data_IF_929609661950
#
_entry.id   IF_929609661950
#
_cell.length_a   1.000
_cell.length_b   1.000
_cell.length_c   1.000
_cell.angle_alpha   90.00
_cell.angle_beta   90.00
_cell.angle_gamma   90.00
#
_symmetry.space_group_name_H-M   'P 1'
#
loop_
_entity.id
_entity.type
_entity.pdbx_description
1 polymer ?
#
# COMPACT_ATOMS: atom_id res chain seq x y z
N UNK A 1 -27.45 -4.70 -1.91
CA UNK A 1 -26.61 -3.54 -1.05
C UNK A 1 -25.46 -2.47 -1.85
N UNK A 2 -25.78 -1.87 -2.97
CA UNK A 2 -24.69 -1.39 -3.97
C UNK A 2 -24.06 -0.03 -3.47
N UNK A 3 -24.83 0.27 -2.26
CA UNK A 3 -24.20 1.75 -1.35
C UNK A 3 -23.12 1.59 -0.36
N UNK A 4 -22.80 0.77 0.16
CA UNK A 4 -22.00 0.26 0.69
C UNK A 4 -20.06 0.62 0.34
N UNK A 5 -19.98 1.09 -1.11
CA UNK A 5 -18.75 1.80 -1.80
C UNK A 5 -18.37 2.92 -1.29
N UNK A 6 -19.16 3.78 -0.54
CA UNK A 6 -18.81 5.30 -0.80
C UNK A 6 -17.77 5.65 0.92
N UNK A 7 -17.50 4.54 1.68
CA UNK A 7 -16.67 4.64 2.21
C UNK A 7 -15.46 4.22 2.22
N UNK A 8 -14.70 4.35 1.67
CA UNK A 8 -13.17 3.63 1.57
C UNK A 8 -13.00 3.26 3.04
N UNK A 9 -13.13 1.81 3.33
CA UNK A 9 -12.10 1.46 4.39
C UNK A 9 -10.72 1.48 3.67
N UNK A 10 -9.29 1.80 5.00
CA UNK A 10 -8.46 2.03 4.17
C UNK A 10 -7.87 0.63 3.44
N UNK A 11 -8.19 -0.24 3.72
CA UNK A 11 -8.04 -1.73 3.45
C UNK A 11 -8.61 -1.92 1.78
N UNK A 12 -9.86 -1.42 1.47
CA UNK A 12 -10.67 -1.12 0.36
C UNK A 12 -10.22 -0.36 -0.83
N UNK A 13 -9.72 0.43 -0.47
CA UNK A 13 -8.75 1.85 -1.11
C UNK A 13 -7.23 1.13 -1.47
N UNK A 14 -6.50 0.49 -0.77
CA UNK A 14 -5.07 -0.52 -1.18
C UNK A 14 -5.54 -0.85 -1.89
N UNK A 15 -6.50 -2.42 -1.67
CA UNK A 15 -6.98 -3.54 -2.52
C UNK A 15 -6.86 -2.45 -4.14
N UNK A 16 -7.94 -1.93 -4.18
CA UNK A 16 -7.97 -0.96 -5.26
C UNK A 16 -6.90 -0.45 -6.16
N UNK A 17 -5.73 0.16 -5.19
CA UNK A 17 -4.40 0.48 -5.68
C UNK A 17 -3.39 -0.66 -6.42
N UNK A 18 -3.77 -1.96 -5.78
CA UNK A 18 -2.87 -2.69 -6.13
C UNK A 18 -3.42 -3.26 -7.26
N UNK A 19 -4.69 -3.61 -7.39
CA UNK A 19 -5.10 -3.91 -8.71
C UNK A 19 -5.00 -3.34 -9.64
N UNK A 20 -5.40 -1.81 -9.44
CA UNK A 20 -4.61 -0.83 -10.62
C UNK A 20 -3.37 -0.94 -11.04
N UNK A 21 -2.58 -1.12 -9.74
CA UNK A 21 -0.98 -1.11 -10.42
C UNK A 21 -0.57 -2.31 -11.14
N UNK A 22 -1.49 -3.62 -10.66
CA UNK A 22 -1.26 -4.77 -11.95
C UNK A 22 -1.92 -4.28 -13.24
N UNK A 23 -3.35 -3.64 -13.07
CA UNK A 23 -3.71 -3.41 -14.38
C UNK A 23 -2.99 -2.64 -15.68
N UNK A 24 -1.87 -1.25 -14.93
CA UNK A 24 -1.23 -0.45 -15.47
C UNK A 24 -0.37 -1.62 -15.77
N UNK A 25 0.32 -2.67 -15.00
CA UNK A 25 1.51 -3.42 -15.77
C UNK A 25 0.85 -3.93 -16.45
N UNK A 26 0.35 -4.61 -16.79
CA UNK A 26 -0.73 -5.71 -17.76
C UNK A 26 -0.85 -4.81 -19.08
N UNK A 27 -1.68 -3.58 -18.76
CA UNK A 27 -1.82 -2.65 -20.08
C UNK A 27 -1.27 -1.43 -20.50
N UNK A 28 -0.19 -1.11 -19.94
CA UNK A 28 0.64 -0.44 -20.35
C UNK A 28 1.90 -0.41 -19.84
N UNK A 29 2.37 -1.86 -20.02
CA UNK A 29 3.95 -2.07 -19.17
C UNK A 29 4.96 -1.16 -19.53
N UNK A 30 5.26 -0.50 -20.71
CA UNK A 30 6.33 0.40 -20.83
C UNK A 30 6.23 1.51 -19.65
N UNK A 31 4.83 2.15 -19.39
CA UNK A 31 4.41 3.43 -18.39
C UNK A 31 4.91 2.69 -17.33
N UNK A 32 4.55 0.80 -17.08
CA UNK A 32 5.00 0.73 -15.61
C UNK A 32 6.26 0.28 -15.20
N UNK A 33 7.23 0.27 -16.18
CA UNK A 33 8.88 0.07 -16.14
C UNK A 33 9.27 1.42 -15.92
N UNK A 34 8.87 2.35 -16.81
CA UNK A 34 9.64 4.11 -16.13
C UNK A 34 8.80 4.30 -15.10
N UNK A 35 7.66 4.12 -14.42
CA UNK A 35 7.22 4.29 -13.25
C UNK A 35 8.35 3.16 -12.17
N UNK A 36 8.34 2.41 -12.58
CA UNK A 36 9.48 1.25 -11.69
C UNK A 36 10.56 2.35 -11.39
N UNK A 37 11.14 2.63 -12.54
CA UNK A 37 12.55 2.74 -12.92
C UNK A 37 12.54 4.62 -12.17
N UNK A 38 11.47 5.22 -11.66
CA UNK A 38 10.75 6.30 -10.92
C UNK A 38 11.15 6.47 -9.54
N UNK A 39 10.74 4.84 -9.03
CA UNK A 39 10.73 4.67 -7.81
C UNK A 39 9.46 5.09 -7.42
N UNK A 40 8.12 5.20 -8.57
CA UNK A 40 6.91 5.37 -8.59
C UNK A 40 5.72 4.08 -8.65
N UNK A 41 4.76 3.86 -7.76
CA UNK A 41 3.74 3.19 -8.20
C UNK A 41 2.72 3.84 -8.91
N UNK A 42 2.63 2.96 -10.05
CA UNK A 42 1.54 3.25 -10.75
C UNK A 42 0.26 4.48 -10.20
N UNK A 43 -0.61 3.53 -9.66
CA UNK A 43 -1.74 4.08 -8.51
C UNK A 43 -1.55 5.72 -7.90
N UNK A 44 0.14 6.03 -7.94
CA UNK A 44 0.52 7.12 -7.26
C UNK A 44 -0.13 8.72 -8.19
N UNK A 45 0.36 8.36 -9.49
CA UNK A 45 -0.18 8.82 -10.17
C UNK A 45 -1.79 9.39 -10.76
N UNK A 46 -2.71 8.68 -10.88
CA UNK A 46 -4.00 8.67 -10.35
C UNK A 46 -4.28 8.92 -8.95
N UNK A 47 -3.68 9.11 -8.33
CA UNK A 47 -3.67 9.18 -6.80
C UNK A 47 -5.17 10.08 -5.81
N UNK A 48 -5.45 11.22 -6.92
CA UNK A 48 -6.80 12.14 -6.48
C UNK A 48 -7.84 11.47 -7.18
N UNK A 49 -7.48 10.83 -8.61
CA UNK A 49 -8.89 9.61 -8.96
C UNK A 49 -9.43 8.81 -7.84
N UNK A 50 -8.67 7.94 -7.07
CA UNK A 50 -9.08 6.90 -6.65
C UNK A 50 -9.22 7.28 -5.17
N UNK A 51 -8.65 8.12 -4.62
CA UNK A 51 -8.98 8.63 -3.32
C UNK A 51 -10.02 10.08 -3.49
N UNK A 52 -10.22 10.67 -4.17
CA UNK A 52 -11.15 11.45 -4.76
C UNK A 52 -12.69 11.52 -5.72
N UNK A 53 -12.56 10.44 -6.37
CA UNK A 53 -13.52 10.13 -7.11
C UNK A 53 -13.12 11.20 -8.17
N UNK A 54 -11.78 11.60 -8.40
CA UNK A 54 -11.88 12.85 -9.66
C UNK A 54 -11.88 14.06 -8.87
N UNK A 55 -12.86 14.10 -7.67
CA UNK A 55 -12.99 15.31 -6.98
C UNK A 55 -11.47 16.47 -7.26
N UNK A 56 -11.31 17.66 -7.81
CA UNK A 56 -10.01 18.48 -7.65
C UNK A 56 -9.04 17.83 -8.09
N UNK A 57 -8.95 16.85 -9.33
CA UNK A 57 -7.99 16.08 -10.38
C UNK A 57 -8.34 16.42 -11.17
N UNK A 58 -10.03 16.18 -11.56
CA UNK A 58 -10.68 16.41 -12.77
C UNK A 58 -11.22 17.93 -13.27
N UNK A 59 -11.54 18.35 -14.54
CA UNK A 59 -12.50 19.29 -14.52
C UNK A 59 -13.55 19.26 -13.94
N UNK A 60 -14.89 20.29 -13.97
CA UNK A 60 -15.99 20.31 -13.46
C UNK A 60 -17.28 19.59 -14.37
N UNK A 61 -17.16 19.40 -15.48
CA UNK A 61 -17.79 18.42 -16.29
C UNK A 61 -17.61 17.24 -16.65
N UNK A 62 -15.93 16.95 -16.39
CA UNK A 62 -15.38 15.43 -16.35
C UNK A 62 -15.14 15.37 -15.05
N UNK A 63 -15.50 15.76 -14.01
CA UNK A 63 -15.63 15.04 -13.54
C UNK A 63 -17.42 14.31 -12.82
N UNK A 64 -18.07 14.99 -13.26
CA UNK A 64 -19.41 15.05 -13.21
C UNK A 64 -20.16 13.40 -13.95
N UNK A 65 -19.38 13.78 -15.61
CA UNK A 65 -19.76 12.78 -16.29
C UNK A 65 -19.03 11.04 -15.44
N UNK A 66 -17.96 11.79 -15.04
CA UNK A 66 -17.12 10.07 -14.33
C UNK A 66 -18.42 9.84 -12.92
N UNK A 67 -18.83 10.86 -12.45
CA UNK A 67 -19.66 10.45 -11.41
C UNK A 67 -20.96 10.07 -11.70
N UNK A 68 -21.65 10.35 -13.39
CA UNK A 68 -22.81 9.47 -13.85
C UNK A 68 -22.34 8.24 -13.47
N UNK A 69 -21.31 8.01 -14.36
CA UNK A 69 -20.88 6.68 -14.64
C UNK A 69 -20.46 6.08 -13.49
N UNK A 70 -20.10 6.14 -12.25
CA UNK A 70 -19.69 5.74 -11.16
C UNK A 70 -21.41 5.18 -10.06
N UNK A 71 -21.98 6.12 -10.81
CA UNK A 71 -23.31 6.23 -10.31
C UNK A 71 -24.02 4.75 -10.62
N UNK A 72 -24.26 5.04 -12.18
CA UNK A 72 -24.86 4.13 -13.16
C UNK A 72 -24.48 2.65 -13.24
N UNK A 73 -23.14 2.67 -13.08
CA UNK A 73 -22.33 1.28 -13.64
C UNK A 73 -21.59 0.53 -12.09
N UNK A 74 -21.20 1.79 -11.17
CA UNK A 74 -20.34 1.03 -10.00
C UNK A 74 -19.19 1.53 -10.16
N UNK A 75 -18.56 0.85 -8.92
CA UNK A 75 -17.14 1.63 -8.74
C UNK A 75 -16.14 1.28 -9.42
N UNK A 76 -15.86 0.34 -10.17
CA UNK A 76 -15.11 -0.65 -10.70
C UNK A 76 -14.74 0.44 -12.33
N UNK A 77 -15.58 1.21 -12.83
CA UNK A 77 -15.44 2.29 -13.65
C UNK A 77 -13.88 3.20 -13.18
N UNK A 78 -13.87 3.57 -11.87
CA UNK A 78 -12.57 4.36 -11.47
C UNK A 78 -11.43 3.85 -12.21
N UNK A 79 -11.09 2.74 -11.70
CA UNK A 79 -9.68 1.91 -12.38
C UNK A 79 -10.07 2.49 -13.38
N UNK A 80 -10.56 1.67 -14.50
CA UNK A 80 -10.75 1.73 -15.93
C UNK A 80 -10.65 2.79 -16.39
N UNK A 81 -11.02 4.23 -16.17
CA UNK A 81 -10.99 5.23 -16.38
C UNK A 81 -9.55 5.74 -16.39
N UNK A 82 -8.94 5.66 -15.07
CA UNK A 82 -7.62 6.03 -14.80
C UNK A 82 -7.37 5.46 -15.55
N UNK A 83 -7.27 4.21 -15.93
CA UNK A 83 -5.88 3.58 -17.04
C UNK A 83 -6.70 4.18 -18.24
N UNK A 84 -7.95 4.33 -19.00
CA UNK A 84 -8.26 4.87 -20.13
C UNK A 84 -7.18 6.41 -20.35
N UNK A 85 -7.57 6.93 -19.39
CA UNK A 85 -7.00 8.56 -19.28
C UNK A 85 -5.63 8.40 -19.06
N UNK A 86 -4.55 6.80 -18.84
CA UNK A 86 -3.12 7.05 -19.19
C UNK A 86 -2.39 6.38 -20.17
N UNK A 87 -3.72 5.48 -21.00
CA UNK A 87 -3.44 5.30 -22.04
C UNK A 87 -3.41 6.42 -23.40
N UNK A 88 -4.09 7.34 -22.91
CA UNK A 88 -4.29 8.53 -24.09
C UNK A 88 -2.91 9.69 -24.12
N UNK A 89 -2.85 10.11 -22.39
CA UNK A 89 -1.76 10.97 -21.90
C UNK A 89 -0.92 10.87 -21.54
N UNK A 90 -0.77 9.15 -21.22
CA UNK A 90 0.58 8.64 -20.29
C UNK A 90 2.27 9.04 -21.00
N UNK A 91 2.05 8.63 -22.34
CA UNK A 91 3.15 8.79 -23.15
C UNK A 91 3.39 10.71 -23.29
N UNK A 92 2.82 11.74 -23.35
CA UNK A 92 2.95 12.70 -23.12
C UNK A 92 3.09 13.31 -21.60
N UNK A 93 2.83 12.95 -20.67
CA UNK A 93 3.02 12.87 -19.28
C UNK A 93 4.51 12.42 -19.03
N UNK A 94 5.04 11.50 -20.13
CA UNK A 94 6.29 10.97 -19.90
C UNK A 94 7.18 11.70 -20.50
N UNK A 95 6.98 12.24 -21.59
CA UNK A 95 7.33 13.51 -22.37
C UNK A 95 7.60 14.69 -21.85
N UNK A 96 6.80 15.11 -21.01
CA UNK A 96 6.88 16.29 -20.34
C UNK A 96 7.46 16.06 -18.54
N UNK A 97 7.47 14.93 -17.71
CA UNK A 97 8.53 15.01 -17.25
C UNK A 97 10.02 14.90 -17.24
N UNK A 98 10.10 14.14 -18.69
CA UNK A 98 11.60 14.49 -19.28
C UNK A 98 12.28 15.44 -19.70
N UNK A 99 11.32 16.85 -20.39
CA UNK A 99 11.85 17.82 -20.60
C UNK A 99 12.15 18.88 -18.95
N UNK A 100 11.20 18.46 -18.33
CA UNK A 100 11.45 19.43 -16.40
C UNK A 100 12.57 18.76 -15.99
N UNK A 101 13.26 17.01 -16.01
CA UNK A 101 13.90 16.59 -15.70
C UNK A 101 15.22 16.38 -16.25
N UNK A 102 16.37 15.17 -15.65
CA UNK A 102 17.58 15.15 -16.70
C UNK A 102 17.10 13.87 -17.92
N UNK A 103 17.52 14.21 -19.10
CA UNK A 103 16.85 13.68 -20.06
C UNK A 103 16.82 12.17 -20.22
N UNK A 104 17.66 11.67 -19.33
CA UNK A 104 18.30 10.38 -19.21
C UNK A 104 17.47 10.07 -18.14
N UNK A 105 16.85 10.46 -17.18
CA UNK A 105 16.47 9.64 -15.83
C UNK A 105 14.80 10.43 -15.75
N UNK A 106 13.65 10.23 -15.62
CA UNK A 106 12.36 10.77 -14.85
C UNK A 106 12.88 10.51 -13.79
N UNK A 107 12.41 11.73 -12.87
CA UNK A 107 12.01 11.35 -11.21
C UNK A 107 10.39 11.37 -11.61
N UNK A 108 10.54 10.57 -9.97
CA UNK A 108 8.71 9.98 -10.08
C UNK A 108 8.31 11.15 -9.78
N UNK A 109 8.43 12.61 -8.99
CA UNK A 109 8.24 13.97 -8.56
C UNK A 109 7.50 14.46 -9.97
N UNK A 110 8.49 14.39 -11.12
CA UNK A 110 8.14 15.32 -12.37
C UNK A 110 7.16 14.13 -13.24
N UNK A 111 7.40 13.14 -12.70
CA UNK A 111 6.17 12.27 -13.62
C UNK A 111 5.02 12.51 -13.07
N UNK A 112 4.25 12.70 -11.81
CA UNK A 112 3.44 12.59 -11.04
C UNK A 112 2.60 14.19 -11.22
N UNK A 113 3.58 14.92 -11.23
CA UNK A 113 3.73 16.47 -11.51
C UNK A 113 2.85 16.94 -12.82
N UNK A 114 3.58 15.75 -13.71
CA UNK A 114 3.10 16.05 -15.20
C UNK A 114 1.51 15.37 -15.52
N UNK A 115 1.31 14.12 -14.88
CA UNK A 115 0.19 13.78 -15.04
C UNK A 115 -0.85 14.62 -14.55
N UNK A 116 -0.50 15.32 -13.04
CA UNK A 116 -1.94 15.88 -12.70
C UNK A 116 -2.39 16.86 -13.82
N UNK A 117 -0.85 17.50 -14.22
CA UNK A 117 -1.22 18.69 -14.86
C UNK A 117 -1.74 18.01 -16.43
N UNK A 118 -1.67 17.35 -17.12
CA UNK A 118 -2.33 16.47 -18.10
C UNK A 118 -4.24 16.23 -17.50
N UNK A 119 -4.01 15.71 -16.57
CA UNK A 119 -5.64 15.67 -16.07
C UNK A 119 -6.14 17.00 -15.80
N UNK A 120 -5.51 17.40 -15.12
CA UNK A 120 -6.35 18.71 -15.07
C UNK A 120 -6.98 19.76 -16.55
N UNK A 121 -5.82 20.00 -17.88
CA UNK A 121 -5.76 20.33 -18.90
C UNK A 121 -6.97 19.83 -19.88
N UNK A 122 -5.90 18.04 -20.00
CA UNK A 122 -7.15 17.70 -21.57
C UNK A 122 -7.81 16.81 -20.94
N UNK A 123 -8.87 16.24 -20.21
CA UNK A 123 -9.56 15.86 -19.96
C UNK A 123 -10.99 15.67 -20.92
N UNK A 124 -10.99 15.47 -22.33
CA UNK A 124 -12.01 15.39 -23.27
C UNK A 124 -12.62 14.00 -22.82
N UNK A 125 -13.69 14.16 -22.12
CA UNK A 125 -14.37 13.28 -21.04
C UNK A 125 -15.38 11.81 -21.63
N UNK A 126 -15.82 11.80 -22.82
CA UNK A 126 -16.63 10.98 -23.52
C UNK A 126 -16.52 9.99 -24.26
N UNK A 127 -15.27 10.11 -24.70
CA UNK A 127 -14.51 8.39 -25.36
C UNK A 127 -14.01 7.75 -24.29
N UNK A 128 -13.03 8.49 -23.16
CA UNK A 128 -12.54 8.06 -21.92
C UNK A 128 -13.45 7.45 -21.22
N UNK A 129 -14.01 8.02 -20.58
CA UNK A 129 -15.44 7.34 -19.95
C UNK A 129 -16.16 6.13 -20.55
N UNK A 130 -16.53 6.50 -21.61
CA UNK A 130 -17.50 5.29 -22.87
C UNK A 130 -16.33 4.18 -22.67
N UNK A 131 -15.24 4.51 -23.31
CA UNK A 131 -14.35 3.16 -22.98
C UNK A 131 -14.40 2.56 -21.87
N UNK A 132 -14.12 3.66 -20.58
CA UNK A 132 -14.09 2.69 -19.25
C UNK A 132 -14.93 2.31 -18.65
N UNK A 133 -16.55 2.51 -18.94
CA UNK A 133 -17.63 1.85 -18.81
C UNK A 133 -17.86 0.36 -19.37
N UNK A 134 -17.32 0.57 -21.15
CA UNK A 134 -17.65 -0.35 -21.62
C UNK A 134 -16.30 -1.90 -20.98
N UNK A 135 -15.27 -1.69 -20.70
CA UNK A 135 -14.36 -1.84 -19.94
C UNK A 135 -14.43 -2.43 -18.73
N UNK A 136 -15.59 -1.91 -17.49
CA UNK A 136 -15.66 -1.88 -16.39
C UNK A 136 -16.82 -3.08 -16.55
N UNK A 137 -18.02 -3.29 -17.51
CA UNK A 137 -18.75 -4.21 -17.50
C UNK A 137 -17.93 -5.25 -18.32
N UNK A 138 -16.96 -4.96 -19.50
CA UNK A 138 -16.40 -6.47 -19.85
C UNK A 138 -15.30 -6.91 -18.63
N UNK A 139 -14.84 -6.40 -17.09
CA UNK A 139 -14.08 -6.77 -16.47
C UNK A 139 -14.87 -7.44 -15.26
N UNK A 140 -16.17 -7.25 -15.58
CA UNK A 140 -17.04 -8.04 -14.60
C UNK A 140 -17.59 -9.13 -15.17
N UNK A 141 -17.20 -9.48 -16.16
CA UNK A 141 -17.43 -10.57 -16.94
C UNK A 141 -16.35 -11.79 -17.21
N UNK A 142 -14.90 -10.89 -16.84
CA UNK A 142 -13.77 -11.39 -16.88
C UNK A 142 -13.29 -11.73 -15.73
N UNK A 143 -12.98 -13.18 -15.68
CA UNK A 143 -12.35 -14.25 -14.91
C UNK A 143 -11.00 -13.93 -14.21
N UNK A 144 -10.12 -13.35 -15.20
CA UNK A 144 -8.80 -12.92 -14.61
C UNK A 144 -9.18 -11.78 -13.98
N UNK A 145 -9.47 -10.50 -14.02
CA UNK A 145 -9.89 -9.17 -13.24
C UNK A 145 -10.24 -9.50 -11.78
N UNK A 146 -11.26 -10.55 -11.95
CA UNK A 146 -11.72 -10.77 -10.44
C UNK A 146 -10.82 -11.75 -9.64
N UNK A 147 -10.13 -12.27 -10.37
CA UNK A 147 -8.90 -12.98 -10.10
C UNK A 147 -7.78 -11.87 -9.27
N UNK A 148 -7.46 -10.93 -10.09
CA UNK A 148 -6.37 -10.09 -9.97
C UNK A 148 -6.99 -9.11 -8.51
N UNK A 149 -8.45 -8.77 -8.49
CA UNK A 149 -8.78 -7.84 -7.28
C UNK A 149 -8.77 -8.94 -5.81
N UNK A 150 -9.09 -10.19 -5.81
CA UNK A 150 -9.05 -11.08 -5.23
C UNK A 150 -7.59 -11.48 -4.35
N UNK A 151 -6.92 -11.70 -5.33
CA UNK A 151 -5.25 -11.79 -5.03
C UNK A 151 -4.84 -10.30 -4.35
N UNK A 152 -4.99 -9.17 -4.83
CA UNK A 152 -5.00 -7.97 -4.43
C UNK A 152 -4.86 -7.65 -2.99
N UNK A 153 -6.49 -8.41 -2.56
CA UNK A 153 -7.32 -8.60 -1.56
C UNK A 153 -6.37 -9.10 -0.69
N UNK A 154 -6.28 -10.55 -0.92
CA UNK A 154 -5.58 -11.40 0.12
C UNK A 154 -4.03 -10.83 0.44
N UNK A 155 -3.43 -10.42 -0.92
CA UNK A 155 -2.30 -9.71 -0.32
C UNK A 155 -2.16 -8.48 0.70
N UNK A 156 -3.43 -7.89 0.57
CA UNK A 156 -3.57 -6.70 2.01
C UNK A 156 -4.09 -6.84 2.79
N UNK A 157 -4.90 -8.31 2.75
CA UNK A 157 -4.84 -9.01 4.52
C UNK A 157 -4.19 -9.84 5.11
N UNK A 158 -3.10 -10.72 4.16
CA UNK A 158 -1.69 -11.18 4.64
C UNK A 158 -0.75 -9.89 5.16
N UNK A 159 -0.65 -8.76 4.59
CA UNK A 159 0.36 -7.84 4.78
C UNK A 159 -0.27 -7.31 6.11
N UNK A 160 -1.37 -7.06 6.60
CA UNK A 160 -2.39 -6.65 7.49
C UNK A 160 -2.38 -7.15 8.61
N UNK A 161 -2.69 -8.22 8.68
CA UNK A 161 -2.08 -9.94 9.42
C UNK A 161 -1.26 -9.78 10.12
N UNK A 162 0.00 -9.78 9.06
CA UNK A 162 1.42 -10.02 9.60
C UNK A 162 1.55 -8.53 10.39
N UNK A 163 1.52 -7.38 10.36
CA UNK A 163 1.83 -5.69 10.79
C UNK A 163 1.30 -6.31 12.77
N UNK A 164 0.33 -6.52 12.63
CA UNK A 164 -0.87 -6.61 13.59
C UNK A 164 -0.17 -8.26 14.31
N UNK A 165 0.34 -9.11 13.71
CA UNK A 165 0.58 -10.20 14.44
C UNK A 165 2.09 -9.73 14.92
N UNK A 166 3.17 -9.13 14.29
CA UNK A 166 4.53 -8.82 14.84
C UNK A 166 4.11 -7.50 15.80
N UNK A 167 3.26 -6.62 15.68
CA UNK A 167 3.02 -5.77 16.83
C UNK A 167 2.63 -6.41 18.05
N UNK A 168 1.98 -7.72 18.23
CA UNK A 168 1.63 -8.29 19.05
C UNK A 168 3.33 -8.80 19.78
N UNK A 169 3.22 -9.68 19.28
CA UNK A 169 5.12 -10.33 19.15
C UNK A 169 5.78 -9.79 19.66
N UNK A 170 5.60 -8.20 19.07
CA UNK A 170 6.75 -7.16 20.23
C UNK A 170 6.28 -7.15 21.58
N UNK A 171 4.93 -6.50 21.74
CA UNK A 171 4.83 -6.53 23.17
C UNK A 171 4.68 -7.38 24.07
N UNK A 172 4.43 -9.14 23.96
CA UNK A 172 4.71 -9.64 24.68
C UNK A 172 6.42 -10.45 24.71
N UNK A 173 7.13 -10.29 23.88
CA UNK A 173 8.52 -10.08 23.69
C UNK A 173 9.19 -8.96 25.00
N UNK A 174 8.54 -7.93 24.89
CA UNK A 174 8.83 -6.44 25.36
C UNK A 174 8.93 -7.17 27.02
N UNK A 175 7.26 -7.45 27.12
CA UNK A 175 7.59 -7.73 28.49
C UNK A 175 7.94 -8.74 29.03
N UNK A 176 8.15 -10.26 28.31
CA UNK A 176 9.04 -11.51 29.00
C UNK A 176 10.40 -11.20 28.93
N UNK A 177 11.44 -9.64 28.12
CA UNK A 177 12.78 -9.40 28.75
C UNK A 177 12.41 -8.45 29.73
N UNK A 178 11.54 -8.00 30.24
CA UNK A 178 11.41 -7.31 31.34
C UNK A 178 11.58 -7.73 32.37
N UNK A 179 10.84 -8.97 32.72
CA UNK A 179 10.60 -10.15 33.63
C UNK A 179 12.24 -10.91 33.83
N UNK A 180 12.56 -11.43 32.41
CA UNK A 180 13.89 -12.38 32.39
C UNK A 180 15.24 -11.72 32.13
N UNK A 181 15.04 -10.36 31.59
CA UNK A 181 17.03 -9.45 31.32
C UNK A 181 16.74 -10.75 29.74
N UNK A 182 15.95 -11.76 28.86
CA UNK A 182 16.80 -12.61 28.14
C UNK A 182 15.36 -13.27 27.74
N UNK A 183 15.27 -13.47 26.63
CA UNK A 183 14.02 -14.41 25.73
C UNK A 183 15.02 -15.59 25.14
N UNK A 184 14.66 -16.83 25.70
CA UNK A 184 15.49 -18.00 25.12
C UNK A 184 14.59 -18.34 23.90
N UNK A 185 14.90 -19.53 22.65
CA UNK A 185 14.60 -19.68 21.75
C UNK A 185 13.06 -20.67 21.68
N UNK A 186 13.02 -21.76 23.11
CA UNK A 186 11.59 -22.11 23.31
C UNK A 186 10.54 -20.81 23.51
N UNK A 187 11.11 -20.02 24.60
CA UNK A 187 10.08 -18.96 24.81
C UNK A 187 9.70 -18.35 23.70
N UNK A 188 10.18 -17.62 22.98
CA UNK A 188 9.99 -17.09 21.39
C UNK A 188 9.34 -17.57 20.62
N UNK A 189 9.33 -19.24 20.51
CA UNK A 189 9.01 -19.94 19.75
C UNK A 189 7.12 -19.76 20.07
N UNK A 190 7.25 -19.96 21.39
CA UNK A 190 5.53 -19.30 22.33
C UNK A 190 5.03 -18.58 22.21
N UNK A 191 5.86 -17.22 22.28
CA UNK A 191 5.37 -16.16 21.88
C UNK A 191 5.14 -16.09 20.50
N UNK A 192 5.66 -16.74 19.54
CA UNK A 192 5.21 -16.37 18.16
C UNK A 192 3.80 -17.36 17.72
N UNK A 193 4.25 -18.60 18.50
CA UNK A 193 2.60 -19.10 17.80
C UNK A 193 1.31 -18.82 18.65
N UNK A 194 1.21 -17.79 20.26
CA UNK A 194 0.56 -16.87 20.16
C UNK A 194 0.18 -15.79 19.62
N UNK A 195 1.27 -15.06 18.75
CA UNK A 195 1.11 -13.94 17.92
C UNK A 195 0.47 -13.34 16.33
N UNK A 196 1.58 -14.93 15.75
CA UNK A 196 0.49 -15.01 14.70
C UNK A 196 -0.36 -15.93 14.15
N UNK A 197 -1.10 -15.24 13.53
CA UNK A 197 -2.83 -16.03 12.87
C UNK A 197 -2.17 -16.95 11.57
N UNK A 198 -3.32 -17.40 11.25
CA UNK A 198 -3.13 -18.03 9.93
C UNK A 198 -2.66 -17.67 8.48
N UNK A 199 -3.35 -16.57 8.02
CA UNK A 199 -2.81 -15.49 7.46
C UNK A 199 -1.69 -14.96 7.32
N UNK A 200 -0.79 -14.80 8.72
CA UNK A 200 0.75 -14.18 8.66
C UNK A 200 1.58 -15.31 8.89
N UNK A 201 1.07 -16.65 8.51
CA UNK A 201 2.34 -17.93 8.97
C UNK A 201 2.89 -18.12 8.01
N UNK A 202 3.40 -17.66 7.28
CA UNK A 202 4.43 -17.41 6.51
C UNK A 202 5.62 -16.69 6.85
N UNK A 203 5.18 -15.65 7.22
CA UNK A 203 5.85 -14.28 8.04
C UNK A 203 6.89 -15.05 9.36
N UNK A 204 5.87 -15.97 9.97
CA UNK A 204 6.37 -16.60 11.07
C UNK A 204 7.36 -17.67 11.36
N UNK A 205 7.50 -18.11 9.90
CA UNK A 205 9.03 -18.78 10.37
C UNK A 205 10.17 -17.56 9.90
N UNK A 206 10.02 -16.85 9.08
CA UNK A 206 11.14 -15.97 9.15
C UNK A 206 11.41 -15.13 10.16
N UNK A 207 10.28 -14.58 11.06
CA UNK A 207 10.79 -14.13 12.51
C UNK A 207 11.53 -15.26 13.17
N UNK A 208 11.32 -16.65 13.48
CA UNK A 208 12.02 -17.53 13.68
C UNK A 208 12.86 -17.53 13.62
N UNK A 209 13.63 -17.47 12.03
CA UNK A 209 14.84 -17.59 11.90
C UNK A 209 15.87 -15.90 12.07
N UNK A 210 15.10 -15.07 11.77
CA UNK A 210 15.92 -14.02 12.39
C UNK A 210 16.20 -13.66 13.75
N UNK A 211 15.14 -14.48 14.69
CA UNK A 211 15.48 -14.59 16.05
C UNK A 211 16.95 -15.60 16.19
N UNK A 212 17.14 -16.52 15.49
CA UNK A 212 17.98 -17.93 15.73
C UNK A 212 19.53 -17.32 15.27
N UNK A 213 19.49 -15.97 14.12
CA UNK A 213 20.77 -15.31 13.81
C UNK A 213 21.04 -14.29 14.86
N UNK A 214 19.64 -13.72 15.37
CA UNK A 214 20.32 -12.84 16.53
C UNK A 214 21.08 -13.49 17.53
N UNK A 215 20.55 -14.60 17.59
CA UNK A 215 21.52 -15.92 18.77
C UNK A 215 22.72 -16.10 18.58
N UNK A 216 23.17 -16.03 17.16
CA UNK A 216 24.45 -16.74 16.90
C UNK A 216 25.59 -15.11 17.55
N UNK A 217 25.57 -14.17 17.36
CA UNK A 217 26.07 -12.77 17.70
C UNK A 217 26.02 -12.31 19.11
N UNK A 218 25.85 -13.36 19.79
CA UNK A 218 25.73 -12.93 21.39
C UNK A 218 27.11 -13.76 21.71
N UNK A 219 28.72 -12.93 21.81
CA UNK A 219 29.57 -13.45 22.43
C UNK A 219 29.57 -13.62 24.09
N UNK A 220 29.75 -14.73 24.38
CA UNK A 220 30.15 -15.60 25.67
C UNK A 220 29.00 -15.44 26.90
N UNK A 221 29.18 -16.71 26.89
CA UNK A 221 28.03 -17.31 28.16
C UNK A 221 26.81 -16.92 28.03
N UNK A 222 25.89 -18.06 27.50
CA UNK A 222 24.86 -18.49 28.39
C UNK A 222 24.64 -19.64 27.36
N UNK A 223 24.18 -21.03 26.79
CA UNK A 223 24.13 -21.71 26.27
C UNK A 223 22.93 -22.30 26.31
N UNK A 224 21.82 -21.37 25.93
CA UNK A 224 21.09 -21.33 25.59
C UNK A 224 20.15 -20.50 24.19
N UNK A 225 20.71 -19.88 23.54
CA UNK A 225 20.03 -19.82 21.98
C UNK A 225 19.08 -18.72 21.84
N UNK A 226 19.30 -17.63 23.17
CA UNK A 226 18.05 -16.75 22.51
C UNK A 226 19.28 -15.63 22.47
N UNK A 227 17.90 -14.12 22.27
CA UNK A 227 18.81 -13.02 21.65
C UNK A 227 18.06 -11.87 22.70
N UNK A 228 18.64 -10.48 22.73
CA UNK A 228 18.03 -9.62 23.09
C UNK A 228 16.94 -8.89 22.20
N UNK A 229 16.02 -8.38 22.52
CA UNK A 229 15.09 -7.52 21.90
C UNK A 229 15.94 -6.46 20.29
N UNK A 230 16.45 -6.12 20.69
CA UNK A 230 17.48 -4.93 20.25
C UNK A 230 17.85 -6.00 18.98
N UNK A 231 19.04 -7.18 19.55
CA UNK A 231 19.55 -8.07 18.34
C UNK A 231 18.69 -8.56 17.56
N UNK A 232 17.18 -9.00 18.05
CA UNK A 232 16.09 -9.37 17.26
C UNK A 232 16.01 -8.67 16.33
N UNK A 233 15.37 -7.36 17.03
CA UNK A 233 14.89 -5.78 15.45
C UNK A 233 16.30 -5.79 14.51
N UNK A 234 17.29 -5.85 14.83
CA UNK A 234 18.69 -5.58 13.99
C UNK A 234 18.42 -6.90 12.75
N UNK A 235 18.42 -8.20 13.64
CA UNK A 235 18.22 -9.26 12.61
C UNK A 235 16.53 -8.97 11.32
N UNK A 236 15.59 -8.83 12.09
CA UNK A 236 14.17 -8.48 11.48
C UNK A 236 14.66 -7.58 10.22
N UNK A 237 15.80 -6.18 10.41
CA UNK A 237 15.98 -5.58 9.58
C UNK A 237 16.76 -6.01 8.53
N UNK A 238 17.74 -6.77 8.34
CA UNK A 238 18.54 -7.90 7.62
C UNK A 238 17.70 -9.38 7.08
N UNK A 239 16.48 -9.42 7.51
CA UNK A 239 15.69 -10.46 6.91
C UNK A 239 15.21 -10.59 5.59
N UNK A 240 15.06 -11.07 4.73
CA UNK A 240 14.97 -12.11 3.51
C UNK A 240 13.68 -10.96 3.14
N UNK A 241 12.72 -11.08 4.34
CA UNK A 241 11.30 -11.17 4.14
C UNK A 241 11.06 -9.88 4.09
N UNK A 242 10.28 -8.92 3.08
CA UNK A 242 9.96 -7.54 3.03
C UNK A 242 9.00 -7.22 4.32
N UNK A 243 7.93 -8.18 4.66
CA UNK A 243 7.37 -8.16 5.65
C UNK A 243 8.05 -7.48 6.87
N UNK A 244 8.73 -7.86 7.27
CA UNK A 244 9.67 -8.25 8.62
C UNK A 244 10.79 -6.60 8.29
N UNK A 245 11.02 -6.04 7.56
CA UNK A 245 11.91 -5.30 7.11
C UNK A 245 10.98 -4.10 7.19
N UNK A 246 9.64 -3.92 6.73
CA UNK A 246 8.53 -2.61 6.77
C UNK A 246 8.45 -2.97 8.45
N UNK A 247 8.14 -4.43 9.32
CA UNK A 247 7.76 -3.65 10.52
C UNK A 247 9.21 -3.82 11.19
N UNK A 248 10.29 -3.97 11.01
CA UNK A 248 11.33 -3.13 11.88
C UNK A 248 11.36 -2.01 11.74
N UNK A 249 11.24 -1.45 10.77
CA UNK A 249 11.30 -0.19 10.79
C UNK A 249 10.19 0.80 10.73
N UNK A 250 9.05 0.51 10.93
CA UNK A 250 8.23 1.09 11.87
C UNK A 250 8.33 1.12 13.40
N UNK A 251 9.40 0.29 14.29
CA UNK A 251 9.68 0.26 15.37
C UNK A 251 10.21 1.68 15.65
N UNK A 252 11.34 1.58 14.96
CA UNK A 252 12.72 3.31 14.82
C UNK A 252 11.89 4.24 14.68
N UNK A 253 10.43 4.46 14.29
CA UNK A 253 9.68 5.71 14.54
C UNK A 253 9.48 5.85 15.93
N UNK A 254 9.50 5.34 16.69
CA UNK A 254 8.86 5.85 17.76
C UNK A 254 7.34 5.16 18.14
N UNK A 255 7.39 4.53 16.98
CA UNK A 255 5.36 4.04 17.06
C UNK A 255 5.44 2.97 17.62
N UNK A 256 4.47 3.15 19.09
CA UNK A 256 3.64 2.22 20.01
C UNK A 256 2.45 2.20 18.99
N UNK A 257 2.30 3.07 18.40
CA UNK A 257 0.65 2.63 17.96
C UNK A 257 0.64 3.82 16.80
N UNK A 258 1.24 3.83 15.65
CA UNK A 258 1.34 4.25 14.16
C UNK A 258 0.12 3.48 13.77
N UNK A 259 -1.51 3.76 13.97
CA UNK A 259 -2.25 3.43 13.22
C UNK A 259 -2.26 3.14 11.74
N UNK A 260 -2.59 1.62 11.97
CA UNK A 260 -2.56 0.14 11.25
C UNK A 260 -1.97 0.59 10.03
N UNK A 261 -2.98 1.47 9.75
CA UNK A 261 -3.06 2.70 7.97
C UNK A 261 -1.76 2.99 7.71
N UNK A 262 -1.23 3.61 8.16
CA UNK A 262 0.45 4.44 7.87
C UNK A 262 1.13 3.12 8.13
N UNK A 263 1.24 2.01 8.90
CA UNK A 263 1.99 1.04 8.67
C UNK A 263 1.76 -0.38 7.75
N UNK A 264 0.23 -0.26 7.54
CA UNK A 264 0.41 -0.36 6.27
C UNK A 264 0.74 -0.38 4.82
N UNK A 265 0.63 0.89 4.84
CA UNK A 265 1.07 2.16 3.72
C UNK A 265 2.78 2.22 3.46
N UNK A 266 3.34 2.36 4.75
CA UNK A 266 4.76 1.92 4.97
C UNK A 266 5.14 0.77 3.95
N UNK A 267 3.84 -0.77 4.34
CA UNK A 267 4.85 -1.75 3.77
C UNK A 267 4.26 -2.33 2.19
N UNK A 268 2.95 -1.50 2.07
CA UNK A 268 2.89 -1.26 0.31
C UNK A 268 3.71 -0.53 -0.13
N UNK A 269 4.43 0.12 0.12
CA UNK A 269 5.84 0.51 -0.63
C UNK A 269 7.08 -0.24 -0.28
N UNK A 270 7.40 -0.82 0.47
CA UNK A 270 8.45 -1.81 0.33
C UNK A 270 8.81 -2.60 -0.92
N UNK A 271 8.00 -2.54 -1.63
CA UNK A 271 8.28 -3.54 -3.06
C UNK A 271 8.93 -3.02 -4.23
N UNK A 272 9.09 -1.53 -3.65
CA UNK A 272 10.19 -0.72 -4.46
C UNK A 272 11.67 -0.77 -4.23
N UNK A 273 11.99 -1.22 -3.43
CA UNK A 273 13.67 -1.26 -2.75
C UNK A 273 14.49 -2.64 -3.34
N UNK A 274 13.90 -3.51 -4.08
CA UNK A 274 14.74 -4.41 -4.84
C UNK A 274 14.80 -3.89 -6.35
N UNK A 275 14.90 -2.75 -6.79
CA UNK A 275 15.23 -2.04 -7.76
C UNK A 275 16.74 -1.75 -7.17
N UNK A 276 17.60 -2.09 -7.40
CA UNK A 276 19.24 -2.40 -7.13
C UNK A 276 19.64 -0.35 -7.83
N UNK A 277 18.93 0.34 -6.97
CA UNK A 277 19.11 2.22 -7.17
C UNK A 277 20.15 2.47 -6.92
N UNK A 278 21.38 3.11 -7.99
CA UNK A 278 22.11 3.64 -6.99
C UNK A 278 21.82 5.25 -6.76
N UNK A 279 22.86 5.49 -5.59
CA UNK A 279 22.73 6.10 -4.31
C UNK A 279 22.49 7.59 -4.57
N UNK A 280 22.91 7.80 -5.98
CA UNK A 280 22.26 9.40 -6.35
C UNK A 280 20.66 9.76 -6.65
N UNK A 281 19.30 8.08 -6.82
CA UNK A 281 18.50 8.34 -6.89
C UNK A 281 17.92 8.31 -5.53
N UNK A 282 18.29 8.45 -4.68
CA UNK A 282 17.47 8.69 -3.00
C UNK A 282 17.29 9.75 -2.59
N UNK A 283 18.05 10.82 -2.98
CA UNK A 283 17.75 12.08 -3.23
C UNK A 283 16.58 12.52 -3.38
N UNK A 284 15.98 11.71 -4.68
CA UNK A 284 14.87 12.44 -5.19
C UNK A 284 13.69 11.45 -4.98
N UNK A 285 13.47 11.07 -4.27
CA UNK A 285 12.36 10.31 -3.59
C UNK A 285 11.31 11.33 -3.31
N UNK A 286 9.91 11.16 -3.50
CA UNK A 286 8.89 12.50 -3.61
C UNK A 286 8.76 12.96 -2.01
N UNK A 287 9.24 14.35 -2.21
CA UNK A 287 9.60 14.71 -0.48
C UNK A 287 8.85 14.09 0.27
N UNK A 288 8.92 13.77 1.47
CA UNK A 288 7.93 13.47 2.47
C UNK A 288 6.75 14.22 2.56
N UNK A 289 7.01 15.54 2.43
CA UNK A 289 5.72 16.54 2.30
C UNK A 289 5.09 16.43 1.36
N UNK A 290 5.04 15.61 0.26
CA UNK A 290 4.26 15.55 -1.02
C UNK A 290 3.19 13.66 -0.93
N UNK A 291 4.16 12.83 -0.54
CA UNK A 291 3.47 12.27 0.06
C UNK A 291 2.65 12.47 1.32
N UNK A 292 2.55 13.44 2.29
CA UNK A 292 2.09 13.66 3.54
C UNK A 292 1.19 14.17 2.45
N UNK A 293 1.20 14.85 1.19
CA UNK A 293 0.13 16.01 0.70
C UNK A 293 -0.84 14.87 0.25
N UNK A 294 -0.40 14.36 -0.54
CA UNK A 294 -0.96 12.70 -0.46
C UNK A 294 -2.07 12.26 0.43
N UNK A 295 -1.13 11.66 1.19
CA UNK A 295 -2.38 11.59 2.79
C UNK A 295 -2.76 12.47 3.41
N UNK A 296 -2.25 13.86 3.27
CA UNK A 296 -2.68 14.93 3.97
C UNK A 296 -4.40 15.01 2.87
N UNK A 297 -4.19 14.94 1.68
CA UNK A 297 -5.52 15.25 0.63
C UNK A 297 -6.46 14.19 1.29
N UNK A 298 -5.63 12.40 1.29
CA UNK A 298 -6.84 11.54 1.39
C UNK A 298 -7.21 12.13 3.06
N UNK A 299 -6.28 12.04 4.11
CA UNK A 299 -6.78 12.89 5.60
C UNK A 299 -8.06 14.04 5.44
N UNK A 300 -7.65 14.51 4.65
CA UNK A 300 -8.82 15.71 4.65
C UNK A 300 -9.93 15.73 3.97
N UNK A 301 -10.09 14.42 2.94
CA UNK A 301 -11.45 13.86 2.71
C UNK A 301 -12.16 12.53 3.84
N UNK A 302 -10.97 12.27 4.42
CA UNK A 302 -11.76 11.10 5.64
C UNK A 302 -11.32 11.97 7.53
N UNK A 303 -11.21 13.55 7.49
CA UNK A 303 -11.30 14.14 8.87
C UNK A 303 -12.17 15.12 8.87
N UNK A 304 -13.09 14.94 7.55
CA UNK A 304 -14.78 15.67 7.99
C UNK A 304 -16.29 14.67 8.07
N UNK A 305 -15.50 13.47 8.55
CA UNK A 305 -16.36 12.23 9.04
C UNK A 305 -16.18 12.47 10.49
N UNK A 306 -15.02 12.84 11.51
CA UNK A 306 -14.72 12.69 12.64
C UNK A 306 -15.35 13.16 14.27
N UNK A 307 -16.16 14.07 13.23
CA UNK A 307 -17.09 14.96 14.49
C UNK A 307 -18.28 14.49 14.68
N UNK A 308 -18.51 13.28 14.30
CA UNK A 308 -19.80 12.39 14.28
C UNK A 308 -19.42 11.26 15.09
N UNK A 309 -19.07 11.15 16.57
CA UNK A 309 -19.22 10.16 17.46
C UNK A 309 -19.94 9.27 17.35
N UNK A 310 -20.11 8.15 16.70
CA UNK A 310 -20.81 7.14 16.43
C UNK A 310 -20.67 5.65 17.08
N UNK A 311 -19.33 5.29 17.78
CA UNK A 311 -19.79 3.61 17.89
C UNK A 311 -20.83 3.17 16.82
N UNK A 312 -20.42 1.91 16.37
CA UNK A 312 -21.16 1.51 15.40
C UNK A 312 -20.39 -0.15 15.70
N UNK A 313 -20.87 -0.85 16.47
CA UNK A 313 -20.92 -2.08 16.74
C UNK A 313 -21.26 -2.39 15.40
N UNK A 314 -20.00 -3.39 15.07
CA UNK A 314 -20.37 -4.46 13.79
C UNK A 314 -21.01 -5.67 14.25
N UNK A 315 -22.62 -5.35 13.83
CA UNK A 315 -23.67 -6.57 14.15
C UNK A 315 -23.08 -7.52 13.07
N UNK A 316 -21.95 -8.31 12.96
CA UNK A 316 -22.14 -9.74 12.47
C UNK A 316 -21.98 -10.77 13.68
N UNK A 317 -23.12 -11.02 13.89
CA UNK A 317 -23.88 -12.28 14.45
C UNK A 317 -25.60 -12.34 14.39
N UNK A 318 -25.85 -12.95 13.98
CA UNK A 318 -27.24 -13.30 13.45
C UNK A 318 -27.25 -14.03 12.21
N UNK A 319 -26.74 -15.25 12.45
CA UNK A 319 -27.25 -16.24 11.66
C UNK A 319 -27.24 -17.82 12.52
N UNK A 320 -27.98 -17.81 13.90
CA UNK A 320 -28.07 -18.81 14.48
C UNK A 320 -29.11 -18.95 15.19
N UNK A 321 -30.99 -18.97 14.46
CA UNK A 321 -31.88 -19.47 15.50
C UNK A 321 -33.09 -19.17 13.89
#
# INVERSE_FOLDING_TARGET
>A
SRLGFFLPCHTGLLTECLAFDELVRVKLPSLARTCYSACVRPSLLCAGWLAKLGANALPGESVSRLWDALVLEGGDVLPHAAVAFLKVEGDAALEEARRSGDEKNVTGAALLDATERRAAAHFETDDVVADAVFQARAARECVEWARAKADAAGRVATRRASVASFARLRELFSEQEAETAFVSATVFKSLVAASYVDESRSDAAFVADAFEEAGKGASHEKSAGGASFAAWLDACRRSESESLRACARLTDSGSTYTNENDALRAFLRGDEEEAEVNDATRLDAPSPARLASATRAARAAFSRGDDAGRTFVCASDASAA
#
